data_IF_510222027995
#
_entry.id   IF_510222027995
#
_cell.length_a   1.000
_cell.length_b   1.000
_cell.length_c   1.000
_cell.angle_alpha   90.00
_cell.angle_beta   90.00
_cell.angle_gamma   90.00
#
_symmetry.space_group_name_H-M   'P 1'
#
loop_
_entity.id
_entity.type
_entity.pdbx_description
1 polymer ?
#
# COMPACT_ATOMS: atom_id res chain seq x y z
N UNK A 1 24.91 38.58 19.51
CA UNK A 1 24.86 36.63 19.50
C UNK A 1 23.26 36.63 19.33
N UNK A 2 22.82 35.99 18.47
CA UNK A 2 21.65 35.96 18.41
C UNK A 2 21.39 34.51 19.54
N UNK A 3 20.22 34.98 20.33
CA UNK A 3 19.91 33.60 21.03
C UNK A 3 19.56 32.54 20.62
N UNK A 4 20.16 31.56 20.05
CA UNK A 4 19.76 29.88 19.41
C UNK A 4 18.52 29.76 20.44
N UNK A 5 17.24 30.15 20.26
CA UNK A 5 16.20 29.63 21.33
C UNK A 5 15.77 27.95 20.43
N UNK A 6 15.80 27.01 21.23
CA UNK A 6 15.03 25.72 20.61
C UNK A 6 13.56 25.84 21.30
N UNK A 7 12.87 25.78 19.75
CA UNK A 7 11.44 26.05 20.50
C UNK A 7 10.80 24.94 21.13
N UNK A 8 11.53 23.42 21.37
CA UNK A 8 10.91 22.50 22.12
C UNK A 8 11.15 23.30 23.77
N UNK A 9 11.29 23.75 23.89
CA UNK A 9 11.41 24.68 25.42
C UNK A 9 10.73 25.91 25.44
N UNK A 10 10.48 26.78 24.37
CA UNK A 10 9.87 27.51 24.24
C UNK A 10 8.43 27.65 23.92
N UNK A 11 7.76 26.60 23.02
CA UNK A 11 6.42 26.45 22.72
C UNK A 11 5.61 25.19 23.60
N UNK A 12 4.62 25.41 24.12
CA UNK A 12 3.95 24.71 24.74
C UNK A 12 3.91 23.26 23.92
N UNK A 13 3.59 22.44 24.31
CA UNK A 13 3.55 20.58 23.90
C UNK A 13 2.61 20.75 22.66
N UNK A 14 1.20 21.40 22.51
CA UNK A 14 0.16 21.54 21.99
C UNK A 14 0.51 21.95 20.54
N UNK A 15 1.22 23.33 21.10
CA UNK A 15 1.45 24.05 19.33
C UNK A 15 2.50 23.94 19.20
N UNK A 16 3.87 22.88 19.50
CA UNK A 16 4.66 22.15 18.93
C UNK A 16 4.19 21.21 18.06
N UNK A 17 3.37 20.22 18.67
CA UNK A 17 2.52 19.30 17.74
C UNK A 17 1.72 19.77 16.63
N UNK A 18 1.02 20.60 16.99
CA UNK A 18 0.34 21.27 16.23
C UNK A 18 1.45 21.90 14.79
N UNK A 19 2.37 22.33 15.50
CA UNK A 19 3.27 23.03 14.11
C UNK A 19 4.20 21.58 13.53
N UNK A 20 4.11 20.72 14.12
CA UNK A 20 4.67 19.37 13.27
C UNK A 20 3.65 18.63 12.55
N UNK A 21 2.77 18.93 12.85
CA UNK A 21 1.45 18.03 11.87
C UNK A 21 1.33 18.93 10.59
N UNK A 22 1.75 20.21 10.95
CA UNK A 22 1.66 21.14 8.94
C UNK A 22 3.08 20.71 8.52
N UNK A 23 3.67 19.81 8.85
CA UNK A 23 4.71 19.04 8.23
C UNK A 23 4.27 18.18 6.86
N UNK A 24 4.06 18.09 5.71
CA UNK A 24 3.83 17.57 4.80
C UNK A 24 4.39 16.24 4.31
N UNK A 25 5.67 16.51 4.68
CA UNK A 25 6.66 15.88 3.78
C UNK A 25 7.52 14.73 5.37
N UNK A 26 7.06 13.23 4.85
CA UNK A 26 7.61 12.51 6.19
C UNK A 26 8.82 12.68 6.37
N UNK A 27 9.77 12.40 5.34
CA UNK A 27 11.02 12.72 5.89
C UNK A 27 11.72 14.13 6.67
N UNK A 28 10.65 15.21 6.69
CA UNK A 28 10.80 15.94 7.89
C UNK A 28 10.50 16.05 9.13
N UNK A 29 9.70 15.37 9.46
CA UNK A 29 9.74 14.51 10.73
C UNK A 29 10.54 13.61 11.04
N UNK A 30 11.13 13.11 10.20
CA UNK A 30 12.60 11.84 10.32
C UNK A 30 13.62 13.36 10.46
N UNK A 31 13.46 14.17 10.10
CA UNK A 31 14.72 15.60 9.85
C UNK A 31 14.45 15.97 11.99
N UNK A 32 13.58 16.38 11.99
CA UNK A 32 13.15 17.00 13.04
C UNK A 32 13.48 15.67 14.16
N UNK A 33 13.18 14.55 14.20
CA UNK A 33 13.45 13.15 15.29
C UNK A 33 15.28 12.83 15.72
N UNK A 34 16.15 13.67 14.40
CA UNK A 34 17.76 13.42 14.28
C UNK A 34 18.17 15.17 15.16
N UNK A 35 17.15 16.14 15.49
CA UNK A 35 17.94 17.39 15.84
C UNK A 35 18.44 16.89 17.26
N UNK A 36 17.68 16.07 18.41
CA UNK A 36 17.68 15.95 19.49
C UNK A 36 17.12 14.54 20.24
N UNK A 37 17.73 14.00 21.36
CA UNK A 37 17.16 12.94 22.09
C UNK A 37 15.40 13.09 22.56
N UNK A 38 16.03 14.52 22.81
CA UNK A 38 14.30 14.81 23.13
C UNK A 38 13.14 15.00 22.60
N UNK A 39 13.47 15.63 21.28
CA UNK A 39 12.51 15.94 19.78
C UNK A 39 12.49 14.65 19.14
N UNK A 40 13.40 13.36 19.37
CA UNK A 40 12.85 12.40 18.96
C UNK A 40 11.99 11.53 20.16
N UNK A 41 12.40 11.72 21.07
CA UNK A 41 10.61 11.00 21.84
C UNK A 41 9.54 12.01 21.81
N UNK A 42 9.64 13.17 21.65
CA UNK A 42 8.39 13.63 21.74
C UNK A 42 7.06 13.12 19.78
N UNK A 43 8.51 12.83 19.41
CA UNK A 43 7.86 12.82 17.73
C UNK A 43 7.21 10.79 18.13
N UNK A 44 8.18 10.18 18.82
CA UNK A 44 8.10 9.08 18.80
C UNK A 44 6.51 9.04 19.67
N UNK A 45 7.03 9.63 20.79
CA UNK A 45 5.64 8.75 22.55
C UNK A 45 4.38 9.92 21.55
N UNK A 46 4.17 11.12 20.63
CA UNK A 46 3.05 11.57 20.79
C UNK A 46 2.94 10.85 19.43
N UNK A 47 3.58 9.90 18.18
CA UNK A 47 2.89 9.25 17.09
C UNK A 47 2.67 9.54 15.90
N UNK A 48 3.40 11.09 15.80
CA UNK A 48 3.22 11.89 15.10
C UNK A 48 3.16 11.05 13.49
N UNK A 49 4.20 10.54 13.18
CA UNK A 49 4.38 9.36 12.28
C UNK A 49 3.06 9.00 11.93
N UNK A 50 2.43 7.98 12.63
CA UNK A 50 1.35 7.55 12.13
C UNK A 50 -0.14 8.28 11.61
N UNK A 51 0.19 9.61 12.69
CA UNK A 51 -0.65 10.54 12.32
C UNK A 51 -0.88 10.91 10.80
N UNK A 52 0.26 11.62 10.65
CA UNK A 52 0.81 12.40 9.14
C UNK A 52 0.01 11.04 8.27
N UNK A 53 1.01 9.68 8.28
CA UNK A 53 0.31 8.42 7.28
C UNK A 53 -1.33 8.61 7.26
N UNK A 54 -2.24 8.43 8.41
CA UNK A 54 -3.10 8.76 8.22
C UNK A 54 -3.92 10.30 7.74
N UNK A 55 -3.58 11.02 7.66
CA UNK A 55 -3.52 12.57 7.48
C UNK A 55 -3.54 12.34 5.66
N UNK A 56 -2.25 11.58 5.55
CA UNK A 56 -2.54 11.72 4.00
C UNK A 56 -2.37 10.24 3.33
N UNK A 57 -3.22 9.29 3.81
CA UNK A 57 -4.05 8.06 3.21
C UNK A 57 -4.70 7.63 4.33
N UNK A 58 -5.92 8.01 4.72
CA UNK A 58 -6.78 7.81 5.57
C UNK A 58 -7.21 6.39 6.04
N UNK A 59 -7.45 5.51 4.14
CA UNK A 59 -7.41 3.83 4.44
C UNK A 59 -6.51 3.24 5.21
N UNK A 60 -5.48 4.06 5.77
CA UNK A 60 -4.84 3.15 6.39
C UNK A 60 -4.96 3.06 7.82
N UNK A 61 -5.78 4.02 8.28
CA UNK A 61 -6.70 4.34 9.64
C UNK A 61 -6.71 2.83 10.34
N UNK A 62 -7.29 1.67 9.44
CA UNK A 62 -7.60 0.74 9.78
C UNK A 62 -6.55 -0.39 10.32
N UNK A 63 -5.33 0.39 10.07
CA UNK A 63 -4.08 -0.38 10.60
C UNK A 63 -3.95 -0.29 12.01
N UNK A 64 -4.47 -1.57 13.04
CA UNK A 64 -4.33 -1.65 14.30
C UNK A 64 -2.64 -1.53 15.10
N UNK A 65 -2.04 -2.52 14.66
CA UNK A 65 -0.87 -2.54 15.20
C UNK A 65 0.34 -2.97 14.04
N UNK A 66 1.35 -2.61 14.75
CA UNK A 66 2.60 -3.09 13.59
C UNK A 66 3.35 -4.12 14.32
N UNK A 67 3.58 -5.41 14.10
CA UNK A 67 4.35 -6.11 14.89
C UNK A 67 5.84 -6.15 13.41
N UNK A 68 6.97 -6.02 14.24
CA UNK A 68 8.22 -6.49 14.29
C UNK A 68 8.39 -8.05 14.40
N UNK A 69 9.00 -9.02 13.44
CA UNK A 69 9.26 -9.92 14.01
C UNK A 69 10.91 -9.77 14.63
N UNK A 70 10.59 -10.31 15.96
CA UNK A 70 11.63 -9.81 16.49
C UNK A 70 13.14 -10.25 15.81
N UNK A 71 13.78 -9.28 16.12
CA UNK A 71 15.45 -9.68 15.74
C UNK A 71 15.64 -10.81 17.75
N UNK A 72 15.85 -12.02 16.98
CA UNK A 72 16.41 -13.08 17.91
C UNK A 72 15.92 -12.59 19.81
N UNK A 73 14.95 -13.20 20.15
CA UNK A 73 14.77 -13.35 21.39
C UNK A 73 15.69 -13.99 22.42
N UNK A 74 17.55 -13.85 22.33
CA UNK A 74 17.93 -14.87 23.09
C UNK A 74 18.63 -13.47 24.28
N UNK A 75 17.98 -13.78 25.64
CA UNK A 75 18.39 -13.01 27.03
C UNK A 75 17.62 -11.50 26.81
N UNK A 76 16.46 -11.52 27.73
CA UNK A 76 15.93 -11.53 28.49
C UNK A 76 15.73 -12.20 29.06
N UNK A 77 15.70 -12.94 30.26
CA UNK A 77 14.99 -13.39 31.28
C UNK A 77 15.72 -12.32 32.59
N UNK A 78 14.66 -11.38 32.72
CA UNK A 78 15.16 -10.72 33.94
C UNK A 78 13.34 -9.51 34.17
N UNK A 79 12.14 -9.98 34.78
CA UNK A 79 11.48 -8.81 35.47
C UNK A 79 11.22 -7.19 34.89
N UNK A 80 10.52 -7.58 34.41
CA UNK A 80 9.23 -6.41 34.60
C UNK A 80 10.19 -4.66 33.89
N UNK A 81 9.43 -4.55 32.98
CA UNK A 81 9.44 -3.00 32.82
C UNK A 81 8.55 -3.06 31.67
N UNK A 82 6.91 -3.07 31.97
CA UNK A 82 6.28 -2.54 30.31
C UNK A 82 6.53 -1.61 30.07
N UNK A 83 6.64 -0.19 30.59
CA UNK A 83 7.31 1.08 30.13
C UNK A 83 8.46 0.92 28.92
N UNK A 84 9.53 0.37 28.99
CA UNK A 84 10.03 -0.09 27.85
C UNK A 84 10.01 -0.99 26.89
N UNK A 85 8.89 -1.83 27.23
CA UNK A 85 8.50 -2.56 25.98
C UNK A 85 7.16 -2.14 25.06
N UNK A 86 6.62 -0.73 25.68
CA UNK A 86 5.97 0.23 25.39
C UNK A 86 6.80 1.13 24.52
N UNK A 87 7.96 1.36 24.60
CA UNK A 87 8.89 3.00 24.18
C UNK A 87 9.41 2.61 23.26
N UNK A 88 9.83 0.70 23.56
CA UNK A 88 10.42 0.35 22.06
C UNK A 88 9.26 0.26 20.92
N UNK A 89 7.90 0.05 21.32
CA UNK A 89 6.60 -0.53 20.60
C UNK A 89 6.71 1.13 19.62
N UNK A 90 6.45 1.73 20.31
CA UNK A 90 6.43 3.03 19.56
C UNK A 90 7.19 3.41 18.82
N UNK A 91 8.63 3.47 19.11
CA UNK A 91 10.10 3.10 18.06
C UNK A 91 9.96 2.31 16.76
N UNK A 92 9.03 1.21 17.00
CA UNK A 92 8.64 0.00 15.95
C UNK A 92 7.51 1.24 14.85
N UNK A 93 6.39 1.38 15.73
CA UNK A 93 5.00 1.95 14.78
C UNK A 93 6.24 3.49 14.09
N UNK A 94 6.92 4.43 14.51
CA UNK A 94 7.18 5.42 14.44
C UNK A 94 8.13 4.73 13.33
N UNK A 95 8.83 4.23 13.05
CA UNK A 95 10.05 3.87 12.01
C UNK A 95 9.08 2.98 10.65
N UNK A 96 8.07 2.33 10.99
CA UNK A 96 6.85 1.60 10.12
C UNK A 96 6.43 2.22 9.23
N UNK A 97 5.71 3.46 10.42
CA UNK A 97 4.32 4.34 9.69
C UNK A 97 5.50 5.54 8.85
N UNK A 98 6.36 5.91 9.82
CA UNK A 98 7.41 6.88 8.61
C UNK A 98 8.04 5.90 7.49
N UNK A 99 8.34 4.57 7.52
CA UNK A 99 8.81 4.58 6.23
C UNK A 99 7.46 3.89 5.03
N UNK A 100 6.30 3.19 5.51
CA UNK A 100 5.06 3.35 4.83
C UNK A 100 4.76 4.73 4.30
N UNK A 101 4.31 5.83 4.90
CA UNK A 101 4.27 6.84 4.37
C UNK A 101 5.50 7.67 3.21
N UNK A 102 6.34 7.22 3.47
CA UNK A 102 7.43 7.55 2.18
C UNK A 102 7.24 6.76 1.24
N UNK A 103 7.33 5.49 1.47
CA UNK A 103 7.14 4.22 0.94
C UNK A 103 5.65 4.85 -0.53
N UNK A 104 4.75 5.07 -0.19
CA UNK A 104 3.30 5.51 -0.57
C UNK A 104 3.19 7.27 -1.07
N UNK A 105 4.22 7.75 -0.83
CA UNK A 105 4.99 9.11 -1.77
C UNK A 105 5.15 9.11 -2.52
N UNK A 106 6.02 7.62 -2.94
CA UNK A 106 7.44 7.53 -3.90
C UNK A 106 6.76 6.46 -5.03
N UNK A 107 5.91 5.65 -4.38
CA UNK A 107 4.94 4.92 -5.28
C UNK A 107 4.34 5.28 -6.87
N UNK A 108 4.61 4.84 -8.14
CA UNK A 108 4.44 5.56 -9.12
C UNK A 108 3.11 5.16 -9.15
N UNK A 109 2.03 5.93 -9.64
CA UNK A 109 0.89 5.97 -9.71
C UNK A 109 0.76 4.69 -11.16
N UNK A 110 0.81 3.68 -11.13
CA UNK A 110 0.54 3.01 -12.17
C UNK A 110 -0.03 1.36 -11.68
N UNK A 111 -0.20 0.75 -12.59
CA UNK A 111 -0.71 -0.49 -11.76
C UNK A 111 -0.73 -1.39 -11.26
N UNK A 112 -1.34 -1.71 -10.64
CA UNK A 112 -0.58 -2.37 -9.40
C UNK A 112 -0.08 -4.58 -9.62
N UNK A 113 -0.83 -4.60 -11.20
CA UNK A 113 -0.78 -6.04 -11.20
C UNK A 113 1.31 -5.88 -12.20
N UNK A 114 1.82 -6.43 -11.32
CA UNK A 114 3.30 -7.12 -12.01
C UNK A 114 3.38 -7.95 -13.52
N UNK A 115 2.27 -9.57 -12.92
CA UNK A 115 2.84 -10.34 -13.95
C UNK A 115 1.71 -11.55 -13.99
N UNK A 116 1.51 -12.01 -14.66
CA UNK A 116 0.03 -13.03 -14.81
C UNK A 116 0.48 -14.48 -14.50
N UNK A 117 0.15 -14.90 -13.06
CA UNK A 117 0.86 -16.39 -12.61
C UNK A 117 0.13 -17.48 -13.10
N UNK A 118 -1.17 -16.97 -13.31
CA UNK A 118 -1.91 -18.96 -13.77
C UNK A 118 -3.14 -18.10 -13.10
N UNK A 119 -4.14 -19.35 -13.91
CA UNK A 119 -5.99 -19.39 -13.61
C UNK A 119 -5.95 -20.76 -13.13
N UNK A 120 -6.98 -20.60 -12.66
CA UNK A 120 -7.51 -22.55 -12.11
C UNK A 120 -7.94 -23.46 -13.09
N UNK A 121 -8.18 -22.89 -14.47
CA UNK A 121 -8.32 -23.25 -15.63
C UNK A 121 -8.36 -22.52 -16.64
N UNK A 122 -7.86 -23.25 -18.29
CA UNK A 122 -8.17 -22.35 -18.95
C UNK A 122 -8.36 -23.26 -20.27
N UNK A 123 -9.59 -22.70 -21.20
CA UNK A 123 -9.77 -23.85 -21.97
C UNK A 123 -9.07 -24.21 -23.49
N UNK A 124 -8.86 -22.71 -23.85
CA UNK A 124 -8.48 -22.84 -25.32
C UNK A 124 -6.72 -22.59 -24.70
N UNK A 125 -5.56 -23.21 -24.57
CA UNK A 125 -4.20 -22.84 -23.89
C UNK A 125 -3.81 -22.73 -25.22
N UNK A 126 -2.68 -21.60 -25.88
CA UNK A 126 -2.12 -20.66 -25.03
C UNK A 126 -2.99 -19.59 -25.34
N UNK A 127 -4.17 -19.85 -26.62
CA UNK A 127 -4.54 -18.62 -27.06
C UNK A 127 -5.57 -17.51 -26.34
N UNK A 128 -6.09 -18.26 -25.13
CA UNK A 128 -6.77 -17.61 -24.49
C UNK A 128 -6.49 -17.68 -23.00
N UNK A 129 -5.09 -17.29 -23.40
CA UNK A 129 -4.48 -17.58 -21.53
C UNK A 129 -4.55 -16.40 -20.89
N UNK A 130 -4.06 -16.82 -19.50
CA UNK A 130 -4.46 -15.61 -18.25
C UNK A 130 -3.59 -14.11 -18.74
N UNK A 131 -2.40 -14.32 -19.65
CA UNK A 131 -1.64 -13.09 -19.65
C UNK A 131 -2.39 -12.46 -20.97
N UNK A 132 -3.40 -12.37 -21.80
CA UNK A 132 -4.47 -11.97 -22.48
C UNK A 132 -5.08 -10.90 -21.55
N UNK A 133 -5.34 -11.29 -20.28
CA UNK A 133 -6.10 -9.95 -19.27
C UNK A 133 -5.29 -9.01 -18.76
N UNK A 134 -3.71 -8.78 -18.97
CA UNK A 134 -2.87 -7.57 -18.85
C UNK A 134 -2.89 -7.11 -20.49
N UNK A 135 -3.11 -7.94 -21.25
CA UNK A 135 -2.61 -7.39 -22.93
C UNK A 135 -3.60 -5.85 -23.08
N UNK A 136 -2.75 -4.54 -23.01
CA UNK A 136 -3.39 -3.16 -23.54
C UNK A 136 -4.08 -3.19 -24.78
N UNK A 137 -3.86 -3.91 -25.69
CA UNK A 137 -4.86 -3.68 -27.04
C UNK A 137 -5.87 -5.36 -26.99
N UNK A 138 -7.30 -4.39 -27.28
CA UNK A 138 -8.17 -5.51 -28.08
C UNK A 138 -7.89 -6.77 -28.65
N UNK A 139 -7.02 -6.68 -29.42
CA UNK A 139 -6.69 -7.77 -30.19
C UNK A 139 -4.85 -7.97 -30.17
N UNK A 140 -4.48 -9.17 -30.66
CA UNK A 140 -2.99 -9.22 -30.28
C UNK A 140 -2.73 -10.02 -32.22
N UNK A 141 -2.72 -9.20 -32.95
CA UNK A 141 -2.52 -9.58 -34.75
C UNK A 141 -4.24 -10.01 -35.45
N UNK A 142 -4.49 -10.89 -35.17
CA UNK A 142 -6.37 -10.85 -36.04
C UNK A 142 -6.62 -11.36 -34.97
N UNK A 143 -6.23 -12.13 -33.32
CA UNK A 143 -6.81 -12.29 -32.45
C UNK A 143 -7.28 -11.62 -31.19
N UNK A 144 -8.26 -11.61 -31.04
CA UNK A 144 -9.05 -11.29 -29.59
C UNK A 144 -7.99 -11.23 -28.52
N UNK A 145 -8.00 -10.39 -27.64
CA UNK A 145 -7.07 -10.86 -26.18
C UNK A 145 -8.05 -11.30 -25.41
N UNK A 146 -8.02 -12.71 -24.77
CA UNK A 146 -8.87 -12.47 -23.58
C UNK A 146 -8.59 -13.92 -23.03
N UNK A 147 -9.14 -14.22 -21.43
CA UNK A 147 -8.91 -15.14 -20.43
C UNK A 147 -10.31 -16.04 -21.07
N UNK A 148 -10.13 -17.29 -20.56
CA UNK A 148 -11.74 -18.20 -20.81
C UNK A 148 -11.24 -19.23 -20.01
N UNK A 149 -12.50 -19.43 -19.45
CA UNK A 149 -12.11 -20.77 -18.26
C UNK A 149 -12.60 -21.85 -18.93
N UNK A 150 -12.30 -23.16 -18.54
CA UNK A 150 -12.82 -24.64 -19.01
C UNK A 150 -14.49 -24.70 -18.56
N UNK A 151 -14.49 -23.84 -18.04
CA UNK A 151 -16.35 -24.05 -17.24
C UNK A 151 -16.15 -25.02 -16.52
N UNK A 152 -17.36 -24.73 -15.07
CA UNK A 152 -17.61 -26.21 -14.08
C UNK A 152 -18.88 -25.74 -14.28
N UNK A 153 -19.05 -27.48 -14.08
CA UNK A 153 -20.40 -27.61 -13.60
C UNK A 153 -21.15 -27.82 -12.27
N UNK A 154 -20.00 -27.67 -11.41
CA UNK A 154 -20.04 -27.36 -9.75
C UNK A 154 -20.59 -26.58 -9.33
N UNK A 155 -21.23 -25.63 -8.59
CA UNK A 155 -21.26 -24.67 -8.47
C UNK A 155 -20.11 -24.52 -7.38
N UNK A 156 -19.85 -25.31 -6.03
CA UNK A 156 -19.03 -25.03 -5.72
C UNK A 156 -17.78 -24.84 -5.87
N UNK A 157 -16.70 -24.97 -7.05
CA UNK A 157 -15.72 -25.01 -7.15
C UNK A 157 -15.63 -23.79 -8.21
N UNK A 158 -14.60 -22.99 -7.38
CA UNK A 158 -14.24 -21.20 -7.92
C UNK A 158 -13.40 -21.61 -9.01
N UNK A 159 -13.54 -20.64 -10.35
CA UNK A 159 -12.46 -20.32 -10.77
C UNK A 159 -11.39 -19.11 -10.27
N UNK A 160 -10.24 -19.05 -10.75
CA UNK A 160 -9.46 -17.77 -9.66
C UNK A 160 -8.75 -17.69 -10.89
N UNK A 161 -7.86 -16.40 -10.42
CA UNK A 161 -6.93 -15.86 -11.60
C UNK A 161 -5.88 -14.95 -10.84
N UNK A 162 -4.44 -15.87 -10.95
CA UNK A 162 -3.59 -15.19 -9.90
C UNK A 162 -2.48 -14.13 -10.67
N UNK A 163 -2.18 -13.74 -9.84
CA UNK A 163 -1.57 -12.51 -10.67
C UNK A 163 -0.11 -12.10 -9.63
N UNK A 164 0.70 -11.62 -9.85
CA UNK A 164 2.30 -10.93 -9.37
C UNK A 164 1.85 -9.65 -8.89
N UNK A 165 1.63 -8.80 -7.80
CA UNK A 165 1.99 -7.49 -7.88
C UNK A 165 3.22 -6.97 -8.20
N UNK A 166 3.17 -5.93 -8.84
CA UNK A 166 4.34 -5.32 -9.11
C UNK A 166 5.11 -4.23 -7.95
N UNK A 167 5.28 -4.17 -6.91
CA UNK A 167 6.12 -4.13 -5.83
C UNK A 167 5.36 -5.29 -4.15
N UNK A 168 6.48 -5.73 -3.59
CA UNK A 168 6.63 -5.95 -2.35
C UNK A 168 4.96 -4.88 -1.32
N UNK A 169 5.08 -3.96 -1.10
CA UNK A 169 3.65 -3.27 -0.74
C UNK A 169 2.50 -2.72 -2.18
N UNK A 170 1.38 -3.18 -2.03
CA UNK A 170 0.65 -2.01 -3.41
C UNK A 170 -0.51 -1.89 -2.34
N UNK A 171 -1.46 -0.79 -2.20
CA UNK A 171 -2.67 -0.27 -2.37
C UNK A 171 -3.22 -0.65 -2.88
N UNK A 172 -4.31 -1.34 -2.76
CA UNK A 172 -5.35 -1.70 -3.99
C UNK A 172 -6.56 -1.07 -3.36
N UNK A 173 -6.97 -0.12 -4.34
CA UNK A 173 -8.73 0.87 -3.60
C UNK A 173 -9.28 0.40 -4.63
N UNK A 174 -9.10 -0.30 -5.80
CA UNK A 174 -9.89 -0.77 -7.06
C UNK A 174 -9.31 -1.75 -7.93
N UNK A 175 -10.37 -2.53 -8.14
CA UNK A 175 -10.44 -3.81 -8.99
C UNK A 175 -11.27 -3.78 -10.07
N UNK A 176 -10.93 -3.66 -11.40
CA UNK A 176 -11.65 -3.29 -12.69
C UNK A 176 -11.48 -4.94 -13.51
N UNK A 177 -12.65 -4.95 -13.51
CA UNK A 177 -12.70 -6.41 -14.66
C UNK A 177 -13.69 -5.77 -15.62
N UNK A 178 -13.28 -6.05 -16.44
CA UNK A 178 -14.10 -6.07 -18.00
C UNK A 178 -13.91 -7.60 -18.48
N UNK A 179 -15.53 -8.00 -18.44
CA UNK A 179 -15.78 -9.51 -18.79
C UNK A 179 -15.77 -9.11 -20.53
N UNK A 180 -15.81 -10.10 -21.31
CA UNK A 180 -15.60 -10.90 -22.63
C UNK A 180 -16.43 -11.16 -23.48
N UNK A 181 -17.72 -10.18 -24.40
CA UNK A 181 -18.60 -10.38 -24.53
C UNK A 181 -18.76 -11.12 -26.01
N UNK A 182 -19.09 -12.17 -25.91
CA UNK A 182 -19.35 -13.44 -27.35
C UNK A 182 -21.05 -12.97 -26.86
N UNK A 183 -21.64 -13.55 -28.14
CA UNK A 183 -22.92 -13.59 -28.57
C UNK A 183 -23.37 -15.09 -28.03
N UNK A 184 -22.54 -15.93 -27.31
CA UNK A 184 -23.74 -17.19 -27.17
C UNK A 184 -23.72 -17.29 -25.80
N UNK A 185 -24.98 -17.85 -25.35
CA UNK A 185 -24.72 -17.78 -23.86
C UNK A 185 -23.98 -19.34 -23.40
N UNK A 186 -23.21 -19.49 -22.69
CA UNK A 186 -22.64 -20.67 -22.29
C UNK A 186 -22.03 -20.72 -20.99
N UNK A 187 -21.63 -21.27 -20.09
CA UNK A 187 -20.94 -21.33 -18.88
C UNK A 187 -19.36 -20.91 -18.16
N UNK A 188 -19.25 -20.07 -19.49
CA UNK A 188 -17.76 -20.35 -19.51
C UNK A 188 -17.47 -18.60 -18.66
N UNK A 189 -16.81 -18.30 -18.03
CA UNK A 189 -15.81 -17.22 -17.43
C UNK A 189 -14.98 -16.30 -18.30
N UNK A 190 -15.28 -15.64 -19.04
CA UNK A 190 -14.65 -14.77 -19.91
C UNK A 190 -14.15 -13.60 -19.98
N UNK A 191 -12.73 -13.12 -19.25
CA UNK A 191 -12.35 -11.80 -19.10
C UNK A 191 -11.18 -11.19 -19.95
N UNK A 192 -11.35 -10.19 -20.64
CA UNK A 192 -10.77 -9.22 -21.05
C UNK A 192 -9.91 -8.43 -20.54
N UNK A 193 -10.18 -7.71 -19.73
CA UNK A 193 -9.17 -7.25 -18.67
C UNK A 193 -9.20 -6.97 -17.34
N UNK A 194 -7.87 -7.42 -16.49
CA UNK A 194 -8.11 -7.08 -15.30
C UNK A 194 -6.99 -5.97 -15.02
N UNK A 195 -7.74 -4.75 -14.41
CA UNK A 195 -6.42 -3.70 -13.48
C UNK A 195 -6.49 -3.37 -12.09
N UNK A 196 -5.41 -3.41 -11.52
CA UNK A 196 -6.04 -3.15 -10.39
C UNK A 196 -4.91 -1.91 -9.84
N UNK A 197 -5.49 -0.85 -9.63
CA UNK A 197 -5.22 0.41 -9.01
C UNK A 197 -4.87 1.20 -7.53
N UNK A 198 -4.04 1.68 -7.62
CA UNK A 198 -3.71 2.28 -5.82
C UNK A 198 -4.63 3.60 -5.63
N UNK A 199 -4.85 3.68 -4.10
CA UNK A 199 -6.08 4.59 -4.06
C UNK A 199 -5.50 6.08 -4.74
N UNK A 200 -6.18 6.72 -5.70
CA UNK A 200 -6.07 8.19 -6.48
C UNK A 200 -5.87 8.95 -4.39
N UNK A 201 -4.93 9.58 -4.53
CA UNK A 201 -5.14 10.50 -3.57
C UNK A 201 -5.63 12.23 -4.45
N UNK A 202 -6.74 12.26 -3.77
CA UNK A 202 -7.55 13.54 -3.99
C UNK A 202 -6.58 14.65 -3.77
N UNK A 203 -5.31 14.89 -5.01
CA UNK A 203 -5.31 16.33 -4.87
C UNK A 203 -4.51 16.73 -6.34
N UNK A 204 -5.05 17.45 -7.30
CA UNK A 204 -4.94 17.50 -8.70
C UNK A 204 -5.08 16.96 -9.60
N UNK A 205 -6.68 17.43 -10.46
CA UNK A 205 -7.18 16.61 -11.49
C UNK A 205 -5.78 16.85 -12.92
N UNK A 206 -5.26 16.31 -13.25
CA UNK A 206 -4.80 16.60 -14.60
C UNK A 206 -5.03 15.14 -15.60
N UNK A 207 -5.88 16.15 -16.49
CA UNK A 207 -6.51 14.88 -17.64
C UNK A 207 -5.03 14.59 -18.17
N UNK A 208 -5.09 13.03 -18.33
CA UNK A 208 -4.30 12.08 -19.09
C UNK A 208 -5.32 10.53 -19.02
N UNK A 209 -6.27 11.06 -19.19
CA UNK A 209 -6.62 9.35 -20.05
C UNK A 209 -7.83 9.96 -21.00
N UNK A 210 -6.83 9.77 -22.35
CA UNK A 210 -7.16 9.84 -23.58
C UNK A 210 -5.56 9.75 -24.30
N UNK A 211 -5.22 8.74 -24.21
CA UNK A 211 -4.73 7.52 -26.04
C UNK A 211 -4.25 6.23 -25.54
#
# INVERSE_FOLDING_TARGET
>A
MESRMDFFNWLDYDALMKILLCLDDPADLVRVSSVSRSWRHFVVTNGLSRQLCIKMFPTLQRLDHVVEPSRCVKDITEVGCSRFVEDENLGVEHRAFAFLTRSCKTLPLRECIGEAISASSTDNYPDESVRNTLEPHERVGRRPSYWSSKGQNKSAVPETLVYKLASDICVVSEINIKPFQVGFSYIFCQIRKISVWPSQCSNGWSHERAM
#
